data_IF_325372315513
#
_entry.id   IF_325372315513
#
_cell.length_a   1.000
_cell.length_b   1.000
_cell.length_c   1.000
_cell.angle_alpha   90.00
_cell.angle_beta   90.00
_cell.angle_gamma   90.00
#
_symmetry.space_group_name_H-M   'P 1'
#
loop_
_entity.id
_entity.type
_entity.pdbx_description
1 polymer ?
#
# COMPACT_ATOMS: atom_id res chain seq x y z
N UNK A 1 -1.65 -6.80 4.07
CA UNK A 1 -3.74 -7.48 3.72
C UNK A 1 -2.92 -8.26 4.61
N UNK A 2 -2.29 -9.36 4.98
CA UNK A 2 -2.46 -10.31 6.47
C UNK A 2 -2.35 -9.74 7.34
N UNK A 3 -1.35 -8.85 7.76
CA UNK A 3 -1.20 -8.16 9.10
C UNK A 3 -2.43 -7.80 9.36
N UNK A 4 -3.82 -6.75 8.47
CA UNK A 4 -3.99 -6.39 9.11
C UNK A 4 -5.45 -7.22 9.66
N UNK A 5 -5.87 -8.33 8.68
CA UNK A 5 -6.87 -9.74 8.40
C UNK A 5 -6.48 -9.62 9.98
N UNK A 6 -5.05 -10.40 10.20
CA UNK A 6 -4.56 -10.67 11.37
C UNK A 6 -5.14 -10.21 12.93
N UNK A 7 -4.99 -8.92 12.73
CA UNK A 7 -5.36 -8.08 13.79
C UNK A 7 -6.59 -7.55 13.94
N UNK A 8 -7.57 -7.70 12.86
CA UNK A 8 -8.51 -7.75 13.04
C UNK A 8 -9.36 -8.86 13.60
N UNK A 9 -9.01 -10.07 13.38
CA UNK A 9 -9.19 -11.62 13.52
C UNK A 9 -9.18 -12.00 15.24
N UNK A 10 -7.39 -11.65 15.45
CA UNK A 10 -7.51 -11.94 16.46
C UNK A 10 -6.33 -11.52 17.44
N UNK A 11 -5.90 -10.44 17.04
CA UNK A 11 -5.22 -9.20 17.90
C UNK A 11 -5.94 -8.12 19.19
N UNK A 12 -6.90 -8.45 18.51
CA UNK A 12 -8.25 -8.11 19.95
C UNK A 12 -9.31 -8.85 20.55
N UNK A 13 -8.84 -10.29 20.55
CA UNK A 13 -9.25 -10.77 21.63
C UNK A 13 -8.67 -11.09 22.17
N UNK A 14 -9.16 -11.05 23.79
CA UNK A 14 -8.67 -11.15 25.33
C UNK A 14 -8.27 -12.52 25.31
N UNK A 15 -7.13 -12.53 26.28
CA UNK A 15 -6.47 -13.69 26.14
C UNK A 15 -7.32 -14.98 26.89
N UNK A 16 -8.44 -14.58 27.17
CA UNK A 16 -9.87 -15.44 27.86
C UNK A 16 -10.63 -16.70 26.39
N UNK A 17 -10.33 -15.49 25.19
CA UNK A 17 -11.16 -16.22 24.14
C UNK A 17 -10.30 -16.66 23.36
N UNK A 18 -8.76 -16.47 23.56
CA UNK A 18 -7.52 -17.15 22.79
C UNK A 18 -7.79 -18.70 23.61
N UNK A 19 -7.43 -18.33 24.58
CA UNK A 19 -7.87 -19.37 25.61
C UNK A 19 -8.49 -20.54 24.94
N UNK A 20 -10.40 -20.20 24.68
CA UNK A 20 -11.69 -20.76 24.65
C UNK A 20 -11.15 -21.36 23.18
N UNK A 21 -10.44 -20.70 22.37
CA UNK A 21 -10.32 -21.08 20.96
C UNK A 21 -9.53 -22.12 20.84
N UNK A 22 -7.97 -22.18 21.23
CA UNK A 22 -7.70 -23.09 21.85
C UNK A 22 -7.81 -24.64 22.36
N UNK A 23 -8.64 -24.63 23.30
CA UNK A 23 -9.33 -25.62 24.12
C UNK A 23 -10.42 -26.13 23.25
N UNK A 24 -11.59 -25.97 22.70
CA UNK A 24 -11.98 -26.12 21.51
C UNK A 24 -11.97 -26.87 20.71
N UNK A 25 -10.31 -26.84 20.15
CA UNK A 25 -9.25 -27.26 18.91
C UNK A 25 -9.02 -26.34 17.99
N UNK A 26 -9.66 -24.99 17.90
CA UNK A 26 -9.17 -24.12 16.92
C UNK A 26 -7.65 -23.71 17.02
N UNK A 27 -7.48 -23.59 15.72
CA UNK A 27 -5.99 -22.93 15.94
C UNK A 27 -6.27 -21.38 15.06
N UNK A 28 -5.41 -20.80 16.11
CA UNK A 28 -4.65 -19.33 16.04
C UNK A 28 -3.41 -19.14 14.88
N UNK A 29 -3.45 -18.39 14.00
CA UNK A 29 -2.25 -18.59 13.26
C UNK A 29 -1.06 -17.36 13.93
N UNK A 30 0.12 -17.86 14.01
CA UNK A 30 1.05 -16.80 14.24
C UNK A 30 1.00 -15.50 13.32
N UNK A 31 1.19 -14.13 14.70
CA UNK A 31 1.19 -12.93 13.89
C UNK A 31 1.78 -12.92 12.82
N UNK A 32 1.45 -12.39 11.39
CA UNK A 32 2.55 -12.10 10.41
C UNK A 32 3.58 -11.53 10.94
N UNK A 33 5.00 -11.94 10.36
CA UNK A 33 5.71 -11.02 10.57
C UNK A 33 5.93 -9.69 9.93
N UNK A 34 6.95 -8.42 10.41
CA UNK A 34 6.72 -7.17 10.23
C UNK A 34 7.46 -7.18 8.76
N UNK A 35 7.03 -6.56 7.23
CA UNK A 35 8.44 -6.05 6.47
C UNK A 35 8.49 -4.85 6.49
N UNK A 36 10.05 -4.64 7.20
CA UNK A 36 10.99 -3.84 7.03
C UNK A 36 10.62 -3.19 5.85
N UNK A 37 10.73 -3.57 4.17
CA UNK A 37 10.90 -3.60 3.24
C UNK A 37 9.78 -2.74 2.81
N UNK A 38 8.41 -3.34 2.90
CA UNK A 38 7.08 -2.66 2.79
C UNK A 38 7.18 -2.20 3.41
N UNK A 39 7.66 -1.27 4.59
CA UNK A 39 7.25 -0.49 4.83
C UNK A 39 8.36 0.66 4.31
N UNK A 40 8.79 0.63 3.98
CA UNK A 40 10.07 1.54 3.52
C UNK A 40 9.84 1.71 1.73
N UNK A 41 9.41 1.10 1.02
CA UNK A 41 8.65 1.32 -0.40
C UNK A 41 7.73 1.79 0.18
N UNK A 42 6.47 1.84 0.68
CA UNK A 42 5.22 2.59 1.18
C UNK A 42 5.80 3.94 1.40
N UNK A 43 7.12 4.28 2.10
CA UNK A 43 7.15 5.53 2.71
C UNK A 43 8.14 5.82 1.71
N UNK A 44 9.09 5.68 0.98
CA UNK A 44 9.27 6.17 -0.60
C UNK A 44 8.20 6.48 -1.45
N UNK A 45 7.48 5.61 -1.92
CA UNK A 45 6.26 6.07 -3.03
C UNK A 45 5.63 7.25 -2.22
N UNK A 46 5.09 7.04 -1.13
CA UNK A 46 4.67 8.86 0.00
C UNK A 46 5.14 9.85 -0.46
N UNK A 47 6.57 9.71 -0.24
CA UNK A 47 7.76 10.74 -0.31
C UNK A 47 7.43 11.11 -2.76
N UNK A 48 7.86 10.15 -2.90
CA UNK A 48 8.09 10.49 -4.49
C UNK A 48 6.72 11.03 -5.17
N UNK A 49 5.26 10.40 -4.72
CA UNK A 49 4.17 10.80 -5.24
C UNK A 49 3.65 12.37 -5.02
N UNK A 50 4.79 13.12 -4.25
CA UNK A 50 4.41 14.13 -3.54
C UNK A 50 4.88 15.25 -5.31
N UNK A 51 5.44 14.95 -5.52
CA UNK A 51 6.56 15.48 -6.75
C UNK A 51 5.55 14.96 -8.91
N UNK A 52 4.32 14.07 -8.25
CA UNK A 52 3.34 14.44 -9.37
C UNK A 52 2.74 15.06 -9.84
N UNK A 53 2.66 15.45 -11.42
CA UNK A 53 2.24 16.17 -11.76
C UNK A 53 0.90 16.18 -12.30
N UNK A 54 -0.03 17.40 -12.42
CA UNK A 54 -1.34 17.10 -12.63
C UNK A 54 -1.47 18.19 -13.91
N UNK A 55 -2.63 17.56 -14.91
CA UNK A 55 -2.64 18.22 -16.02
C UNK A 55 -4.26 18.57 -16.11
N UNK A 56 -5.03 19.42 -15.65
CA UNK A 56 -6.33 19.56 -15.17
C UNK A 56 -6.77 19.63 -14.58
N UNK A 57 -6.25 18.78 -13.33
CA UNK A 57 -6.67 18.15 -12.34
C UNK A 57 -6.49 16.61 -12.48
N UNK A 58 -6.20 16.53 -13.24
CA UNK A 58 -6.13 14.87 -13.51
C UNK A 58 -4.41 14.12 -13.17
N UNK A 59 -3.81 13.33 -12.39
CA UNK A 59 -3.04 13.26 -11.79
C UNK A 59 -1.69 12.21 -12.99
N UNK A 60 -0.59 12.65 -13.58
CA UNK A 60 -0.40 12.44 -14.46
C UNK A 60 0.30 10.75 -13.82
N UNK A 61 1.12 10.02 -14.46
CA UNK A 61 1.85 8.96 -14.01
C UNK A 61 3.45 9.27 -13.35
N UNK A 62 3.66 8.54 -12.22
CA UNK A 62 4.80 8.80 -11.95
C UNK A 62 6.28 8.66 -12.84
N UNK A 63 7.07 9.89 -13.09
CA UNK A 63 8.48 9.62 -13.80
C UNK A 63 9.55 9.00 -13.69
N UNK A 64 9.98 8.24 -13.88
CA UNK A 64 11.47 7.15 -13.67
C UNK A 64 12.40 8.47 -12.86
N UNK A 65 12.31 9.44 -13.26
CA UNK A 65 13.60 10.53 -12.94
C UNK A 65 13.31 10.99 -11.83
N UNK A 66 12.34 11.05 -10.96
CA UNK A 66 11.62 11.39 -9.44
C UNK A 66 12.41 10.17 -9.12
N UNK A 67 11.86 8.63 -9.32
CA UNK A 67 11.68 7.62 -8.42
C UNK A 67 13.69 7.41 -8.51
N UNK A 68 14.63 7.56 -9.55
CA UNK A 68 15.70 7.20 -9.56
C UNK A 68 16.52 8.28 -8.85
N UNK A 69 16.11 9.74 -8.74
CA UNK A 69 16.66 11.01 -8.15
C UNK A 69 16.52 10.41 -6.61
N UNK A 70 15.29 9.77 -6.01
CA UNK A 70 14.76 9.21 -4.83
C UNK A 70 15.83 7.97 -4.29
N UNK A 71 15.95 6.85 -5.52
CA UNK A 71 16.87 5.89 -4.76
C UNK A 71 18.49 6.26 -4.84
N UNK A 72 18.74 7.40 -5.82
CA UNK A 72 20.11 7.27 -5.52
C UNK A 72 20.42 8.30 -4.02
N UNK A 73 19.90 8.93 -4.07
CA UNK A 73 19.98 9.75 -2.19
C UNK A 73 19.46 9.05 -1.31
N UNK A 74 19.19 7.62 -1.47
CA UNK A 74 18.51 6.87 -0.18
C UNK A 74 18.55 5.71 -0.22
N UNK A 75 19.25 4.58 0.59
CA UNK A 75 19.34 3.37 0.54
C UNK A 75 18.15 2.27 0.31
N UNK A 76 17.95 1.78 -0.78
CA UNK A 76 17.04 0.83 -0.98
C UNK A 76 17.42 -0.12 -0.16
N UNK A 77 15.78 -0.81 0.54
CA UNK A 77 15.38 -1.61 0.83
C UNK A 77 15.98 -3.27 -0.38
N UNK A 78 15.32 -2.90 -1.51
CA UNK A 78 15.69 -4.15 -2.43
C UNK A 78 16.48 -3.80 -3.52
N UNK A 79 16.71 -4.59 -4.75
CA UNK A 79 17.56 -4.16 -5.76
C UNK A 79 16.52 -2.81 -6.18
N UNK A 80 16.75 -2.46 -7.29
CA UNK A 80 16.41 -1.10 -8.10
C UNK A 80 15.46 -1.23 -8.71
N UNK A 81 15.33 -2.42 -9.56
CA UNK A 81 13.99 -3.34 -10.55
C UNK A 81 12.96 -3.54 -10.29
N UNK A 82 13.33 -4.41 -8.80
CA UNK A 82 11.99 -4.31 -7.96
C UNK A 82 11.76 -3.22 -7.18
N UNK A 83 12.52 -2.39 -6.64
CA UNK A 83 11.98 -1.01 -6.23
C UNK A 83 10.76 -0.28 -6.79
N UNK A 84 11.76 -0.18 -8.61
CA UNK A 84 11.10 0.16 -9.33
C UNK A 84 9.34 0.16 -9.44
N UNK A 85 9.30 -1.07 -9.54
CA UNK A 85 8.68 -2.21 -10.27
C UNK A 85 7.31 -2.18 -9.12
N UNK A 86 7.66 -2.10 -7.73
CA UNK A 86 7.36 -2.04 -6.53
C UNK A 86 6.56 -0.40 -6.47
N UNK A 87 6.82 0.43 -7.05
CA UNK A 87 6.51 2.25 -7.17
C UNK A 87 5.56 2.18 -8.27
N UNK A 88 5.63 1.38 -9.19
CA UNK A 88 4.94 1.62 -10.39
C UNK A 88 3.64 0.69 -10.39
N UNK A 89 4.00 -0.36 -9.71
CA UNK A 89 2.49 -1.00 -8.98
C UNK A 89 1.91 -0.05 -7.96
N UNK A 90 2.20 0.29 -7.02
CA UNK A 90 1.78 1.61 -6.05
C UNK A 90 1.04 2.75 -7.36
N UNK A 91 1.58 3.05 -8.07
CA UNK A 91 1.07 4.16 -8.84
C UNK A 91 0.18 4.07 -10.16
N UNK A 92 -0.01 2.83 -10.48
CA UNK A 92 -1.05 1.94 -10.89
C UNK A 92 -2.16 1.82 -10.13
N UNK A 93 -1.64 1.45 -9.01
CA UNK A 93 -3.18 1.51 -8.23
C UNK A 93 -4.04 3.02 -8.10
N UNK A 94 -3.08 3.80 -7.44
CA UNK A 94 -3.62 5.04 -7.42
C UNK A 94 -4.20 5.91 -8.68
N UNK A 95 -3.67 6.09 -9.63
CA UNK A 95 -4.13 6.08 -10.76
C UNK A 95 -5.73 5.63 -11.35
N UNK A 96 -5.72 4.29 -11.04
CA UNK A 96 -6.99 3.74 -11.25
C UNK A 96 -8.34 3.82 -10.53
N UNK A 97 -8.04 4.19 -9.02
CA UNK A 97 -8.88 4.65 -8.26
C UNK A 97 -9.19 5.94 -8.90
N UNK A 98 -8.27 7.01 -8.68
CA UNK A 98 -8.64 8.21 -9.25
C UNK A 98 -9.84 8.58 -10.57
N UNK A 99 -9.03 7.46 -11.41
CA UNK A 99 -9.80 7.44 -12.95
C UNK A 99 -11.71 7.01 -12.17
N UNK A 100 -11.64 5.95 -11.78
CA UNK A 100 -12.95 5.37 -11.48
C UNK A 100 -13.39 6.55 -10.57
N UNK A 101 -13.13 6.92 -10.00
CA UNK A 101 -13.53 8.12 -9.07
C UNK A 101 -14.09 9.51 -10.01
N UNK A 102 -13.45 9.76 -10.85
CA UNK A 102 -13.46 10.57 -11.89
C UNK A 102 -14.47 10.51 -12.72
N UNK A 103 -14.73 8.69 -13.11
CA UNK A 103 -15.73 8.44 -13.59
C UNK A 103 -17.40 8.47 -12.84
N UNK A 104 -17.27 8.14 -12.06
CA UNK A 104 -18.53 8.20 -10.99
C UNK A 104 -18.89 9.73 -10.92
N UNK A 105 -17.93 10.49 -10.30
CA UNK A 105 -18.71 12.35 -10.64
C UNK A 105 -19.19 12.82 -11.39
N UNK A 106 -18.50 11.91 -12.97
CA UNK A 106 -19.01 12.61 -14.21
C UNK A 106 -20.67 12.07 -14.55
N UNK A 107 -20.39 11.10 -13.97
CA UNK A 107 -22.01 9.93 -14.09
C UNK A 107 -23.18 10.76 -13.06
N UNK A 108 -22.93 11.39 -11.88
CA UNK A 108 -23.70 12.03 -11.18
C UNK A 108 -24.44 13.44 -11.69
N UNK A 109 -23.60 14.08 -12.32
CA UNK A 109 -23.69 15.09 -12.67
C UNK A 109 -24.99 15.06 -13.97
N UNK A 110 -25.01 14.10 -14.93
CA UNK A 110 -25.37 13.84 -15.91
C UNK A 110 -26.94 12.87 -15.80
N UNK A 111 -27.56 13.45 -14.40
CA UNK A 111 -28.82 13.10 -14.30
C UNK A 111 -29.39 14.15 -13.53
#
# INVERSE_FOLDING_TARGET
MEFYKYQKTYASKTPHEIEQIKFLGGHIPDPPEYSYAAESILSAFSTICRSRRYEQGIPLSLDQHAINVYAEHNDLPVTDHIFNDCIFALDNLFLDETHKKQKAETKKWKH
#
